data_IF_796519693643
#
_entry.id   IF_796519693643
#
_cell.length_a   1.000
_cell.length_b   1.000
_cell.length_c   1.000
_cell.angle_alpha   90.00
_cell.angle_beta   90.00
_cell.angle_gamma   90.00
#
_symmetry.space_group_name_H-M   'P 1'
#
loop_
_entity.id
_entity.type
_entity.pdbx_description
1 polymer ?
#
# COMPACT_ATOMS: atom_id res chain seq x y z
N UNK A 1 -11.27 76.59 10.59
CA UNK A 1 -9.65 75.87 10.94
C UNK A 1 -10.89 74.90 12.33
N UNK A 2 -11.80 74.52 12.39
CA UNK A 2 -12.31 72.90 12.93
C UNK A 2 -12.19 72.29 12.01
N UNK A 3 -12.79 72.24 10.84
CA UNK A 3 -13.03 70.73 9.88
C UNK A 3 -11.64 70.40 9.28
N UNK A 4 -10.31 71.24 9.52
CA UNK A 4 -9.31 70.56 9.20
C UNK A 4 -8.57 69.86 10.38
N UNK A 5 -8.93 70.02 11.89
CA UNK A 5 -8.42 69.52 12.49
C UNK A 5 -9.39 68.11 13.06
N UNK A 6 -10.80 68.22 12.48
CA UNK A 6 -11.38 66.98 12.73
C UNK A 6 -11.52 65.76 11.48
N UNK A 7 -10.67 66.48 10.07
CA UNK A 7 -9.99 65.43 9.35
C UNK A 7 -9.28 64.89 9.54
N UNK A 8 -7.67 65.28 10.63
CA UNK A 8 -7.25 65.08 11.27
C UNK A 8 -7.23 63.80 12.47
N UNK A 9 -7.75 64.43 13.16
CA UNK A 9 -8.73 63.29 14.14
C UNK A 9 -9.06 62.29 13.58
N UNK A 10 -10.08 62.07 12.48
CA UNK A 10 -10.30 60.69 11.82
C UNK A 10 -9.59 60.20 10.98
N UNK A 11 -8.53 60.76 10.60
CA UNK A 11 -7.48 60.26 10.04
C UNK A 11 -6.39 59.62 10.93
N UNK A 12 -6.49 59.71 12.05
CA UNK A 12 -5.63 59.56 13.41
C UNK A 12 -6.39 58.15 13.68
N UNK A 13 -7.30 58.21 14.04
CA UNK A 13 -8.25 56.48 14.38
C UNK A 13 -8.07 56.17 13.25
N UNK A 14 -8.35 56.15 12.60
CA UNK A 14 -8.37 55.38 11.68
C UNK A 14 -6.62 54.43 11.20
N UNK A 15 -5.83 55.18 11.12
CA UNK A 15 -4.52 54.73 11.46
C UNK A 15 -4.11 53.46 12.84
N UNK A 16 -5.04 54.46 13.80
CA UNK A 16 -4.69 53.35 14.81
C UNK A 16 -5.66 52.28 15.08
N UNK A 17 -6.78 52.29 14.25
CA UNK A 17 -7.73 51.37 13.79
C UNK A 17 -7.13 50.43 12.86
N UNK A 18 -5.87 50.89 12.06
CA UNK A 18 -5.29 49.95 11.32
C UNK A 18 -4.37 49.23 11.77
N UNK A 19 -3.29 49.77 13.02
CA UNK A 19 -2.66 49.47 13.66
C UNK A 19 -2.94 48.20 14.25
N UNK A 20 -4.43 48.15 15.24
CA UNK A 20 -4.96 47.75 16.19
C UNK A 20 -5.38 46.21 15.35
N UNK A 21 -6.13 46.31 13.91
CA UNK A 21 -6.09 45.19 12.92
C UNK A 21 -5.25 44.34 12.64
N UNK A 22 -3.78 45.51 12.32
CA UNK A 22 -2.58 44.71 11.76
C UNK A 22 -2.13 43.84 12.97
N UNK A 23 -1.95 44.37 13.78
CA UNK A 23 -1.25 43.42 14.96
C UNK A 23 -2.49 42.35 15.56
N UNK A 24 -3.84 42.37 15.13
CA UNK A 24 -4.80 41.53 15.47
C UNK A 24 -4.83 40.50 14.08
N UNK A 25 -4.35 40.59 13.29
CA UNK A 25 -4.11 39.71 11.90
C UNK A 25 -2.16 39.27 12.71
N UNK A 26 -1.69 39.83 12.53
CA UNK A 26 -0.20 39.15 12.67
C UNK A 26 -0.30 38.36 14.01
N UNK A 27 -1.51 38.50 15.40
CA UNK A 27 -1.36 37.79 16.39
C UNK A 27 -2.31 36.46 15.96
N UNK A 28 -3.30 36.63 14.83
CA UNK A 28 -4.21 35.35 14.90
C UNK A 28 -3.75 34.92 13.78
N UNK A 29 -2.24 34.85 13.59
CA UNK A 29 -1.35 34.24 12.39
C UNK A 29 -1.49 32.62 13.23
N UNK A 30 -1.82 32.34 13.84
CA UNK A 30 -1.89 30.95 14.41
C UNK A 30 -3.35 30.49 14.80
N UNK A 31 -3.43 29.33 14.70
CA UNK A 31 -4.17 28.57 14.97
C UNK A 31 -6.06 28.34 14.25
N UNK A 32 -5.78 28.05 13.29
CA UNK A 32 -7.16 27.48 13.17
C UNK A 32 -7.92 26.92 14.46
N UNK A 33 -8.99 27.24 14.84
CA UNK A 33 -9.65 26.55 16.06
C UNK A 33 -10.48 25.72 15.17
N UNK A 34 -10.28 24.30 14.86
CA UNK A 34 -11.32 23.35 14.32
C UNK A 34 -12.28 23.22 15.22
N UNK A 35 -13.10 23.09 14.87
CA UNK A 35 -14.67 23.34 15.59
C UNK A 35 -14.16 21.80 15.62
N UNK A 36 -14.55 21.62 17.40
CA UNK A 36 -14.67 20.13 17.97
C UNK A 36 -15.48 19.43 16.97
N UNK A 37 -16.62 20.25 17.04
CA UNK A 37 -17.64 19.34 16.42
C UNK A 37 -17.43 18.78 14.96
N UNK A 38 -16.70 19.36 14.18
CA UNK A 38 -15.98 19.20 12.79
C UNK A 38 -15.23 18.00 12.88
N UNK A 39 -14.51 18.04 14.05
CA UNK A 39 -13.49 16.57 13.86
C UNK A 39 -14.42 15.38 14.34
N UNK A 40 -15.24 15.45 15.23
CA UNK A 40 -16.13 14.05 15.26
C UNK A 40 -16.19 13.86 14.18
N UNK A 41 -17.19 14.90 13.33
CA UNK A 41 -17.73 14.29 12.11
C UNK A 41 -17.19 13.89 11.17
N UNK A 42 -16.20 14.29 10.90
CA UNK A 42 -14.34 14.23 9.92
C UNK A 42 -13.85 12.73 10.16
N UNK A 43 -13.67 12.54 11.89
CA UNK A 43 -13.24 11.21 12.08
C UNK A 43 -14.28 10.33 11.95
N UNK A 44 -15.61 10.33 11.92
CA UNK A 44 -16.89 9.21 11.57
C UNK A 44 -16.70 8.95 9.83
N UNK A 45 -16.16 9.99 9.46
CA UNK A 45 -16.12 9.68 7.69
C UNK A 45 -15.01 9.07 7.57
N UNK A 46 -14.26 9.50 8.16
CA UNK A 46 -12.64 8.81 7.71
C UNK A 46 -12.60 7.34 8.13
N UNK A 47 -13.54 7.01 9.12
CA UNK A 47 -13.64 5.75 9.55
C UNK A 47 -14.08 4.70 8.95
N UNK A 48 -15.24 5.56 7.49
CA UNK A 48 -15.57 4.72 7.09
C UNK A 48 -14.84 4.34 5.80
N UNK A 49 -13.58 5.00 5.61
CA UNK A 49 -12.46 4.53 4.72
C UNK A 49 -11.26 4.12 5.24
N UNK A 50 -11.63 3.52 6.06
CA UNK A 50 -10.35 3.29 7.08
C UNK A 50 -9.99 1.66 6.70
N UNK A 51 -11.19 0.78 5.68
CA UNK A 51 -11.02 -0.72 5.72
C UNK A 51 -10.41 -0.76 4.01
N UNK A 52 -10.74 0.56 3.12
CA UNK A 52 -10.33 0.57 1.94
C UNK A 52 -9.18 1.17 2.32
N UNK A 53 -8.33 1.90 2.95
CA UNK A 53 -6.82 2.42 3.12
C UNK A 53 -5.62 1.49 3.40
N UNK A 54 -6.31 0.56 4.43
CA UNK A 54 -5.70 -0.66 4.89
C UNK A 54 -5.23 -1.67 3.41
N UNK A 55 -6.89 -2.00 3.09
CA UNK A 55 -6.65 -2.65 1.60
C UNK A 55 -5.59 -2.02 0.25
N UNK A 56 -5.87 -0.79 0.25
CA UNK A 56 -5.02 0.07 -0.42
C UNK A 56 -3.32 -0.11 -0.53
N UNK A 57 -3.32 -0.03 1.33
CA UNK A 57 -1.90 0.28 1.44
C UNK A 57 -1.00 -1.71 1.38
N UNK A 58 -1.87 -2.20 1.77
CA UNK A 58 -1.73 -3.87 1.16
C UNK A 58 -1.82 -4.12 -0.44
N UNK A 59 -2.39 -3.70 -0.81
CA UNK A 59 -2.37 -3.82 -2.37
C UNK A 59 -1.09 -3.23 -3.18
N UNK A 60 -0.50 -1.68 -2.43
CA UNK A 60 0.56 -1.57 -2.69
C UNK A 60 1.72 -2.56 -2.40
N UNK A 61 1.73 -3.15 -1.25
CA UNK A 61 2.78 -3.57 -0.94
C UNK A 61 2.63 -4.87 -1.97
N UNK A 62 1.83 -5.38 -2.28
CA UNK A 62 1.67 -6.87 -2.73
C UNK A 62 2.44 -6.40 -4.75
N UNK A 63 2.10 -5.17 -5.11
CA UNK A 63 2.72 -4.59 -5.91
C UNK A 63 3.82 -4.50 -6.40
N UNK A 64 4.48 -3.93 -4.86
CA UNK A 64 5.65 -3.73 -4.89
C UNK A 64 6.61 -5.30 -4.75
N UNK A 65 6.03 -6.05 -4.04
CA UNK A 65 6.97 -7.44 -4.12
C UNK A 65 6.56 -8.52 -5.30
N UNK A 66 5.41 -8.19 -5.92
CA UNK A 66 5.42 -9.21 -7.09
C UNK A 66 6.64 -8.24 -8.31
N UNK A 67 6.76 -6.99 -8.39
CA UNK A 67 7.64 -5.95 -9.22
C UNK A 67 9.22 -6.64 -8.48
N UNK A 68 9.48 -7.21 -7.05
CA UNK A 68 10.70 -7.74 -6.78
C UNK A 68 10.99 -8.85 -7.44
N UNK A 69 10.18 -9.83 -7.59
CA UNK A 69 9.98 -11.37 -7.92
C UNK A 69 10.39 -11.73 -9.15
N UNK A 70 9.82 -10.18 -10.03
CA UNK A 70 9.88 -10.55 -11.50
C UNK A 70 11.24 -10.04 -11.76
N UNK A 71 11.65 -8.99 -11.27
CA UNK A 71 13.19 -8.10 -11.45
C UNK A 71 14.38 -8.75 -10.96
N UNK A 72 14.41 -9.56 -9.74
CA UNK A 72 15.98 -9.86 -8.99
C UNK A 72 15.62 -11.49 -10.19
N UNK A 73 17.10 -12.09 -9.70
CA UNK A 73 17.35 -13.25 -9.80
C UNK A 73 16.59 -14.26 -8.78
N UNK A 74 16.30 -15.66 -8.99
CA UNK A 74 15.85 -16.31 -8.69
C UNK A 74 16.09 -16.75 -7.15
N UNK A 75 17.35 -16.77 -7.10
CA UNK A 75 18.18 -17.28 -5.39
C UNK A 75 18.34 -16.23 -4.78
N UNK A 76 17.98 -14.16 -5.09
CA UNK A 76 18.07 -13.50 -4.63
C UNK A 76 16.86 -12.77 -4.11
N UNK A 77 15.97 -13.42 -4.71
CA UNK A 77 14.42 -12.78 -4.45
C UNK A 77 14.14 -12.73 -3.02
N UNK A 78 13.94 -13.74 -2.08
CA UNK A 78 14.11 -13.97 -0.68
C UNK A 78 14.69 -12.72 -0.01
N UNK A 79 16.45 -12.59 -0.49
CA UNK A 79 17.10 -11.44 0.24
C UNK A 79 16.65 -10.18 0.03
N UNK A 80 16.05 -9.95 -1.67
CA UNK A 80 15.41 -8.31 -1.71
C UNK A 80 14.61 -8.21 -0.86
N UNK A 81 13.41 -9.22 -1.25
CA UNK A 81 12.15 -8.52 -0.04
C UNK A 81 12.84 -8.29 1.03
N UNK A 82 13.20 -9.12 1.95
CA UNK A 82 13.14 -8.98 3.36
C UNK A 82 14.35 -7.38 3.20
N UNK A 83 15.37 -7.04 2.13
CA UNK A 83 15.84 -5.91 2.16
C UNK A 83 14.81 -4.99 1.78
N UNK A 84 14.03 -4.78 1.58
CA UNK A 84 12.79 -3.95 0.91
C UNK A 84 11.79 -3.98 1.91
N UNK A 85 11.59 -4.46 2.91
CA UNK A 85 10.28 -4.86 3.80
C UNK A 85 10.66 -5.44 5.37
N UNK A 86 11.55 -4.22 5.81
CA UNK A 86 12.36 -4.79 7.04
C UNK A 86 11.78 -4.56 8.35
N UNK A 87 10.28 -3.60 7.88
CA UNK A 87 9.64 -3.64 9.11
C UNK A 87 8.09 -5.16 9.11
N UNK A 88 8.75 -6.00 8.51
CA UNK A 88 7.70 -7.36 8.16
C UNK A 88 9.16 -8.30 8.69
N UNK A 89 9.79 -8.04 9.67
CA UNK A 89 10.91 -9.00 10.40
C UNK A 89 10.08 -10.41 10.60
N UNK A 90 8.85 -10.37 11.11
CA UNK A 90 8.20 -11.41 11.69
C UNK A 90 7.86 -12.47 10.34
N UNK A 91 7.57 -11.98 9.07
CA UNK A 91 7.64 -13.38 7.91
C UNK A 91 9.04 -13.71 7.34
N UNK A 92 8.79 -14.96 6.92
CA UNK A 92 9.80 -15.88 6.65
C UNK A 92 9.40 -15.72 4.73
N UNK A 93 10.00 -14.86 4.08
CA UNK A 93 10.18 -14.77 2.47
C UNK A 93 10.78 -16.44 2.12
N UNK A 94 11.81 -16.79 2.90
CA UNK A 94 12.15 -17.65 2.32
C UNK A 94 10.87 -19.15 2.18
N UNK A 95 10.72 -19.17 3.51
CA UNK A 95 9.78 -20.32 3.64
C UNK A 95 8.36 -19.87 2.88
N UNK A 96 8.11 -18.80 2.76
CA UNK A 96 6.79 -18.43 1.72
C UNK A 96 7.29 -19.05 0.69
N UNK A 97 8.16 -18.45 -0.38
CA UNK A 97 8.65 -19.18 -1.54
C UNK A 97 8.49 -20.27 -1.55
N UNK A 98 9.02 -20.45 -1.37
CA UNK A 98 9.40 -22.22 -1.14
C UNK A 98 7.65 -23.31 -1.18
N UNK A 99 7.03 -22.41 0.10
CA UNK A 99 5.95 -22.92 0.17
C UNK A 99 5.29 -22.75 -1.15
N UNK A 100 4.92 -21.55 -1.76
CA UNK A 100 4.54 -21.39 -3.09
C UNK A 100 4.88 -22.32 -4.41
N UNK A 101 6.43 -22.37 -4.58
CA UNK A 101 6.97 -23.77 -5.27
C UNK A 101 6.42 -25.37 -5.08
N UNK A 102 6.08 -25.37 -3.95
CA UNK A 102 6.12 -26.59 -3.73
C UNK A 102 4.52 -26.82 -4.13
N UNK A 103 3.52 -26.12 -3.32
CA UNK A 103 2.14 -25.87 -4.08
C UNK A 103 2.18 -26.36 -5.39
N UNK A 104 2.69 -25.07 -6.32
CA UNK A 104 3.12 -25.04 -7.85
C UNK A 104 2.77 -26.80 -8.40
N UNK A 105 4.25 -27.42 -8.00
CA UNK A 105 4.51 -28.45 -8.15
C UNK A 105 4.04 -29.49 -7.46
N UNK A 106 3.15 -29.85 -6.77
CA UNK A 106 2.20 -30.39 -6.15
C UNK A 106 1.06 -30.54 -7.54
N UNK A 107 0.73 -29.17 -8.06
CA UNK A 107 -0.60 -29.33 -8.91
C UNK A 107 -0.10 -29.96 -10.08
N UNK A 108 1.16 -29.40 -10.80
CA UNK A 108 1.58 -30.36 -11.83
C UNK A 108 1.79 -31.84 -11.09
N UNK A 109 1.80 -32.51 -10.56
CA UNK A 109 2.24 -33.78 -10.34
C UNK A 109 1.32 -34.52 -10.33
N UNK A 110 0.14 -34.52 -9.42
CA UNK A 110 -0.85 -34.82 -8.91
C UNK A 110 -2.13 -34.10 -9.37
N UNK A 111 -2.68 -33.25 -9.50
CA UNK A 111 -3.83 -32.62 -10.55
C UNK A 111 -3.43 -32.91 -11.89
N UNK A 112 -2.55 -32.20 -12.63
CA UNK A 112 -2.44 -31.59 -14.25
C UNK A 112 -1.60 -32.95 -14.65
N UNK A 113 -0.99 -33.64 -13.48
CA UNK A 113 -0.03 -35.33 -13.86
C UNK A 113 1.04 -35.16 -15.45
N UNK A 114 1.45 -33.72 -15.28
CA UNK A 114 2.62 -33.10 -16.45
C UNK A 114 3.75 -33.19 -16.06
N UNK A 115 4.01 -33.15 -14.48
CA UNK A 115 5.62 -33.68 -14.35
C UNK A 115 5.86 -34.81 -13.37
N UNK A 116 7.17 -35.33 -13.20
CA UNK A 116 7.11 -36.69 -12.51
C UNK A 116 7.14 -36.70 -11.02
N UNK A 117 6.89 -37.22 -10.08
CA UNK A 117 7.19 -37.33 -8.75
C UNK A 117 8.17 -37.12 -8.13
N UNK A 118 9.61 -37.33 -9.11
CA UNK A 118 10.77 -37.41 -8.43
C UNK A 118 10.99 -35.83 -8.41
N UNK A 119 10.55 -34.82 -9.43
CA UNK A 119 10.79 -33.59 -9.12
C UNK A 119 10.13 -32.48 -7.79
N UNK A 120 8.87 -33.40 -7.30
CA UNK A 120 8.22 -32.97 -6.04
C UNK A 120 9.13 -33.26 -4.94
N UNK A 121 9.80 -34.70 -4.98
CA UNK A 121 10.63 -35.05 -4.31
C UNK A 121 11.96 -34.14 -3.71
N UNK A 122 12.05 -33.74 -4.99
CA UNK A 122 13.75 -32.77 -5.03
C UNK A 122 13.42 -31.78 -4.39
N UNK A 123 12.05 -30.97 -4.77
CA UNK A 123 11.84 -29.59 -3.98
C UNK A 123 11.68 -29.28 -2.82
N UNK A 124 11.18 -30.79 -2.25
CA UNK A 124 10.83 -30.49 -0.55
C UNK A 124 12.24 -31.25 -0.19
N UNK A 125 13.28 -31.46 -0.87
CA UNK A 125 14.77 -31.70 -0.14
C UNK A 125 15.64 -30.68 -0.57
N UNK A 126 15.24 -29.69 -0.88
CA UNK A 126 16.18 -28.84 -1.29
C UNK A 126 15.98 -27.46 -0.96
N UNK A 127 16.96 -26.09 -0.73
CA UNK A 127 16.84 -25.24 -0.35
C UNK A 127 16.59 -24.30 -1.55
N UNK A 128 14.97 -23.27 -1.56
CA UNK A 128 15.06 -22.01 -2.32
C UNK A 128 15.59 -21.98 -2.82
N UNK A 129 16.89 -21.48 -2.53
CA UNK A 129 17.70 -20.35 -3.38
C UNK A 129 18.98 -21.61 -4.35
N UNK A 130 18.88 -22.20 -3.66
CA UNK A 130 19.72 -23.18 -4.47
C UNK A 130 18.89 -24.48 -5.60
N UNK A 131 17.61 -24.39 -5.69
CA UNK A 131 16.84 -25.43 -6.45
C UNK A 131 16.86 -25.16 -7.80
N UNK A 132 16.78 -24.35 -8.31
CA UNK A 132 17.22 -24.33 -10.20
C UNK A 132 18.93 -24.56 -10.31
N UNK A 133 19.36 -24.67 -9.62
CA UNK A 133 20.46 -25.07 -10.17
C UNK A 133 20.96 -26.77 -9.71
N UNK A 134 19.93 -27.08 -8.69
CA UNK A 134 19.82 -28.66 -8.81
C UNK A 134 18.97 -29.22 -9.18
N UNK A 135 17.75 -28.81 -10.07
CA UNK A 135 17.19 -29.15 -11.17
C UNK A 135 18.05 -29.01 -12.32
N UNK A 136 18.53 -27.96 -12.84
CA UNK A 136 19.30 -27.98 -14.07
C UNK A 136 20.31 -28.91 -13.92
N UNK A 137 20.77 -29.19 -13.08
CA UNK A 137 21.83 -30.76 -13.09
C UNK A 137 21.73 -31.67 -13.00
N UNK A 138 20.49 -32.17 -12.57
CA UNK A 138 19.53 -33.72 -12.38
C UNK A 138 18.39 -33.74 -13.62
N UNK A 139 17.88 -32.74 -14.04
CA UNK A 139 17.72 -32.50 -15.32
C UNK A 139 18.09 -32.06 -16.66
N UNK A 140 19.26 -32.41 -16.86
CA UNK A 140 19.79 -31.71 -17.95
C UNK A 140 19.26 -31.80 -19.63
N UNK A 141 18.43 -32.82 -19.34
CA UNK A 141 17.85 -33.17 -20.68
C UNK A 141 16.65 -32.64 -20.79
N UNK A 142 15.80 -31.72 -19.62
CA UNK A 142 14.40 -31.40 -19.69
C UNK A 142 14.88 -30.10 -20.46
N UNK A 143 13.73 -30.39 -21.47
CA UNK A 143 13.21 -29.42 -22.57
C UNK A 143 12.55 -27.91 -22.22
N UNK A 144 11.97 -27.98 -20.78
CA UNK A 144 11.58 -26.74 -20.36
C UNK A 144 12.51 -25.79 -19.58
N UNK A 145 11.87 -24.75 -18.84
CA UNK A 145 12.66 -23.85 -18.67
C UNK A 145 11.97 -23.84 -16.61
N UNK A 146 12.50 -24.47 -15.77
CA UNK A 146 12.07 -24.71 -14.40
C UNK A 146 12.10 -23.04 -13.69
N UNK A 147 13.16 -22.32 -14.10
CA UNK A 147 13.31 -21.24 -13.69
C UNK A 147 12.04 -19.95 -13.42
N UNK A 148 11.38 -20.64 -15.20
CA UNK A 148 10.66 -19.62 -15.54
C UNK A 148 9.21 -20.46 -15.13
N UNK A 149 9.25 -21.45 -14.96
CA UNK A 149 7.95 -22.16 -14.16
C UNK A 149 7.43 -21.90 -12.62
N UNK A 150 8.82 -21.96 -12.17
CA UNK A 150 8.95 -21.76 -10.62
C UNK A 150 8.55 -20.24 -10.41
N UNK A 151 8.58 -19.35 -11.39
CA UNK A 151 8.75 -17.61 -11.15
C UNK A 151 7.32 -17.76 -11.54
N UNK A 152 6.38 -18.52 -12.51
CA UNK A 152 4.95 -18.61 -12.88
C UNK A 152 4.39 -18.81 -11.81
N UNK A 153 4.59 -19.46 -10.60
CA UNK A 153 3.84 -19.86 -9.53
C UNK A 153 3.68 -18.78 -9.10
N UNK A 154 4.92 -18.52 -8.32
CA UNK A 154 5.14 -16.85 -7.67
C UNK A 154 4.48 -15.93 -8.00
N UNK A 155 4.61 -15.52 -9.73
CA UNK A 155 3.86 -14.24 -9.92
C UNK A 155 2.37 -14.51 -9.67
N UNK A 156 1.97 -15.99 -10.28
CA UNK A 156 0.25 -16.22 -10.27
C UNK A 156 -0.14 -16.12 -8.87
N UNK A 157 0.80 -16.28 -7.70
CA UNK A 157 0.22 -15.82 -6.05
C UNK A 157 -0.22 -15.01 -5.71
N UNK A 158 1.00 -13.50 -6.02
CA UNK A 158 0.68 -12.59 -5.66
C UNK A 158 -0.19 -11.92 -6.64
N UNK A 159 -0.42 -11.88 -8.45
CA UNK A 159 -1.86 -11.50 -8.93
C UNK A 159 -3.12 -12.10 -8.09
N UNK A 160 -2.71 -12.91 -7.33
CA UNK A 160 -4.56 -13.68 -6.82
C UNK A 160 -4.18 -12.35 -6.11
N UNK A 161 -3.54 -12.42 -4.75
CA UNK A 161 -3.70 -11.29 -4.14
C UNK A 161 -3.93 -9.56 -4.38
N UNK A 162 -3.58 -9.63 -5.28
CA UNK A 162 -3.60 -8.56 -6.08
C UNK A 162 -4.89 -7.97 -6.11
N UNK A 163 -5.70 -9.28 -7.13
CA UNK A 163 -6.80 -9.11 -7.41
C UNK A 163 -8.09 -9.12 -6.62
N UNK A 164 -7.65 -9.97 -5.17
CA UNK A 164 -8.72 -10.07 -4.25
C UNK A 164 -8.49 -8.65 -3.67
N UNK A 165 -7.84 -8.13 -2.96
CA UNK A 165 -7.51 -6.27 -2.38
C UNK A 165 -8.32 -5.60 -3.57
N UNK A 166 -7.72 -5.58 -4.89
CA UNK A 166 -8.70 -5.22 -5.78
C UNK A 166 -10.04 -5.27 -5.59
N UNK A 167 -10.69 -6.41 -5.53
CA UNK A 167 -12.00 -6.54 -5.19
C UNK A 167 -12.93 -6.00 -3.62
N UNK A 168 -11.88 -6.88 -2.78
CA UNK A 168 -12.05 -6.22 -1.38
C UNK A 168 -12.21 -4.41 -1.33
N UNK A 169 -11.27 -3.79 -1.82
CA UNK A 169 -11.57 -2.33 -2.47
C UNK A 169 -12.76 -1.81 -3.55
N UNK A 170 -12.87 -2.89 -4.32
CA UNK A 170 -14.39 -2.04 -4.99
C UNK A 170 -15.53 -2.29 -3.72
N UNK A 171 -15.64 -3.24 -3.26
CA UNK A 171 -17.16 -3.64 -2.15
C UNK A 171 -16.73 -2.39 -1.29
N UNK A 172 -15.83 -2.25 -0.36
CA UNK A 172 -15.68 -1.22 0.61
C UNK A 172 -16.29 0.27 -0.11
N UNK A 173 -15.71 0.75 -1.40
CA UNK A 173 -15.99 2.01 -2.21
C UNK A 173 -17.74 1.79 -2.31
N UNK A 174 -17.86 0.51 -2.84
CA UNK A 174 -19.81 0.44 -3.12
C UNK A 174 -20.33 0.57 -1.47
N UNK A 175 -19.97 0.40 -0.59
CA UNK A 175 -20.48 0.00 0.43
C UNK A 175 -21.09 2.00 1.16
N UNK A 176 -19.69 2.32 0.66
CA UNK A 176 -19.55 3.77 1.45
C UNK A 176 -20.36 4.56 -0.06
N UNK A 177 -20.56 4.38 -1.05
CA UNK A 177 -21.50 4.81 -1.89
C UNK A 177 -23.40 4.10 -1.79
N UNK A 178 -23.36 3.48 -1.06
CA UNK A 178 -24.32 3.20 -0.50
C UNK A 178 -25.18 4.02 0.84
N UNK A 179 -24.71 4.35 1.53
CA UNK A 179 -24.36 5.40 2.40
C UNK A 179 -24.75 6.35 2.05
N UNK A 180 -24.64 6.97 0.75
CA UNK A 180 -25.17 8.44 -0.40
C UNK A 180 -24.34 9.33 -0.17
N UNK A 181 -22.97 8.79 0.60
CA UNK A 181 -21.92 9.71 0.40
C UNK A 181 -20.98 9.70 -0.82
N UNK A 182 -19.78 10.51 -1.19
CA UNK A 182 -19.70 9.32 -2.45
C UNK A 182 -17.72 8.91 -2.49
N UNK A 183 -17.60 7.68 -2.21
CA UNK A 183 -15.98 7.50 -2.06
C UNK A 183 -14.93 8.38 -2.35
N UNK A 184 -14.83 9.25 -3.26
CA UNK A 184 -13.52 10.39 -3.60
C UNK A 184 -13.71 11.22 -2.24
N UNK A 185 -15.20 11.87 -1.84
CA UNK A 185 -15.37 12.56 -0.95
C UNK A 185 -14.69 11.77 0.86
N UNK A 186 -14.92 10.65 0.46
CA UNK A 186 -14.90 10.22 1.72
C UNK A 186 -13.15 10.19 2.23
N UNK A 187 -12.99 9.30 1.18
CA UNK A 187 -11.60 9.60 0.95
C UNK A 187 -10.49 10.88 1.42
N UNK A 188 -11.13 11.63 0.12
CA UNK A 188 -10.19 13.17 0.61
C UNK A 188 -10.69 13.54 2.11
N UNK A 189 -11.82 13.14 2.51
CA UNK A 189 -11.78 13.66 4.38
C UNK A 189 -10.88 12.55 5.56
N UNK A 190 -10.74 11.95 5.02
CA UNK A 190 -9.64 10.52 5.54
C UNK A 190 -8.25 10.78 5.61
N UNK A 191 -8.10 11.16 4.20
CA UNK A 191 -6.17 12.02 3.80
C UNK A 191 -6.55 13.29 4.86
N UNK A 192 -7.07 14.37 4.70
CA UNK A 192 -6.97 15.50 5.22
C UNK A 192 -7.00 14.96 6.82
N UNK A 193 -7.88 14.36 7.25
CA UNK A 193 -7.93 13.38 8.93
C UNK A 193 -6.46 13.23 9.31
N UNK A 194 -5.85 12.31 8.43
CA UNK A 194 -4.67 11.53 8.60
C UNK A 194 -3.06 12.73 7.95
N UNK A 195 -3.53 13.84 7.64
CA UNK A 195 -2.45 14.75 7.15
C UNK A 195 -1.65 14.13 6.30
N UNK A 196 -2.47 13.34 5.28
CA UNK A 196 -1.55 13.00 3.97
C UNK A 196 -2.01 13.44 2.87
N UNK A 197 -2.20 14.56 2.88
CA UNK A 197 -2.60 16.14 2.22
C UNK A 197 -2.79 17.29 2.94
#
# INVERSE_FOLDING_TARGET
MAEQKRKRYLELQMEELKEAHADNIAQNAGVKKENPNHNAKNAAIAEMYNDAAEYEADLKCFEDELFLVNKHSFADIATEMHNAFPKEDERDFLAELNTIVELGWTDLVEVQKTHPLEQLELIKATDFTELIEVFNAKFSDYAGDFEAEARVFLAQRWERLINIKKEHIKQELYEINTSGLKAKYVKRVYQKYHGLV
#
